data_IF_033115445627
#
_entry.id   IF_033115445627
#
_cell.length_a   1.000
_cell.length_b   1.000
_cell.length_c   1.000
_cell.angle_alpha   90.00
_cell.angle_beta   90.00
_cell.angle_gamma   90.00
#
_symmetry.space_group_name_H-M   'P 1'
#
loop_
_entity.id
_entity.type
_entity.pdbx_description
1 polymer ?
#
# COMPACT_ATOMS: atom_id res chain seq x y z
N UNK A 1 1.65 -14.21 -7.99
CA UNK A 1 1.67 -12.83 -8.47
C UNK A 1 0.07 -11.88 -7.30
N UNK A 2 0.37 -11.28 -6.37
CA UNK A 2 -1.10 -10.97 -5.33
C UNK A 2 -1.58 -9.89 -6.47
N UNK A 3 -3.10 -10.72 -6.42
CA UNK A 3 -4.50 -9.84 -7.07
C UNK A 3 -5.56 -9.36 -5.79
N UNK A 4 -4.70 -8.02 -5.23
CA UNK A 4 -6.06 -7.22 -4.34
C UNK A 4 -7.10 -6.79 -5.25
N UNK A 5 -7.98 -7.78 -5.59
CA UNK A 5 -8.81 -6.93 -6.59
C UNK A 5 -9.93 -5.85 -5.16
N UNK A 6 -9.31 -4.71 -5.95
CA UNK A 6 -9.90 -3.59 -5.15
C UNK A 6 -11.73 -3.64 -4.69
N UNK A 7 -12.03 -3.98 -3.80
CA UNK A 7 -13.43 -4.29 -3.57
C UNK A 7 -13.81 -2.68 -3.16
N UNK A 8 -14.95 -2.03 -3.59
CA UNK A 8 -15.47 -0.95 -3.29
C UNK A 8 -15.37 -0.86 -1.72
N UNK A 9 -14.53 -0.15 -1.09
CA UNK A 9 -14.66 -0.07 0.34
C UNK A 9 -14.50 1.85 0.90
N UNK A 10 -15.35 2.02 1.73
CA UNK A 10 -15.58 3.23 2.25
C UNK A 10 -14.26 3.64 2.83
N UNK A 11 -13.53 5.09 2.36
CA UNK A 11 -12.26 5.47 2.69
C UNK A 11 -11.62 4.41 1.86
N UNK A 12 -11.09 4.13 0.87
CA UNK A 12 -10.33 3.46 -0.12
C UNK A 12 -9.16 4.98 -0.62
N UNK A 13 -8.41 5.10 -0.29
CA UNK A 13 -7.41 6.49 -0.73
C UNK A 13 -7.02 6.46 -2.37
N UNK A 14 -7.65 5.67 -3.05
CA UNK A 14 -7.19 5.32 -4.51
C UNK A 14 -6.90 6.59 -5.40
N UNK A 15 -7.87 7.92 -4.63
CA UNK A 15 -7.93 9.33 -5.24
C UNK A 15 -6.56 10.10 -5.14
N UNK A 16 -6.18 9.71 -3.34
CA UNK A 16 -4.85 10.45 -2.92
C UNK A 16 -3.46 9.77 -3.14
N UNK A 17 -3.72 8.84 -3.69
CA UNK A 17 -2.54 7.81 -4.16
C UNK A 17 -0.95 8.93 -4.25
N UNK A 18 -1.44 9.93 -5.47
CA UNK A 18 -0.14 10.82 -5.52
C UNK A 18 -0.33 11.40 -4.63
N UNK A 19 -0.97 12.09 -4.04
CA UNK A 19 -0.87 12.93 -2.60
C UNK A 19 0.09 12.73 -1.45
N UNK A 20 -0.21 10.84 -1.19
CA UNK A 20 0.83 10.45 -0.29
C UNK A 20 2.16 10.36 -0.80
N UNK A 21 2.38 9.40 -2.31
CA UNK A 21 3.78 9.76 -2.59
C UNK A 21 4.24 10.96 -2.79
N UNK A 22 3.83 11.90 -3.10
CA UNK A 22 4.32 13.42 -3.39
C UNK A 22 5.02 13.35 -1.92
N UNK A 23 4.22 13.61 -0.57
CA UNK A 23 4.39 13.88 1.14
C UNK A 23 5.45 12.81 1.12
N UNK A 24 5.39 11.50 0.91
CA UNK A 24 6.41 11.00 1.24
C UNK A 24 8.20 11.57 0.99
N UNK A 25 7.65 11.54 -0.17
CA UNK A 25 9.04 12.00 -1.40
C UNK A 25 9.57 13.36 -0.57
N UNK A 26 8.81 14.55 -0.36
CA UNK A 26 9.10 15.48 0.44
C UNK A 26 9.95 15.55 1.67
N UNK A 27 9.46 14.28 2.44
CA UNK A 27 10.10 14.10 3.78
C UNK A 27 11.12 13.14 3.59
N UNK A 28 11.38 12.26 2.09
CA UNK A 28 12.24 10.95 2.38
C UNK A 28 12.38 11.18 0.94
N UNK A 29 13.25 11.00 0.44
CA UNK A 29 13.45 11.00 -1.19
C UNK A 29 14.00 9.57 -1.56
N UNK A 30 13.63 8.57 -1.69
CA UNK A 30 13.03 7.12 -2.02
C UNK A 30 13.83 6.40 -3.18
N UNK A 31 13.72 7.67 -4.01
CA UNK A 31 13.88 7.32 -5.87
C UNK A 31 15.82 6.33 -6.13
N UNK A 32 16.33 6.85 -5.25
CA UNK A 32 17.85 6.22 -5.05
C UNK A 32 18.03 5.59 -4.25
N UNK A 33 17.13 5.20 -3.51
CA UNK A 33 17.54 3.93 -3.11
C UNK A 33 16.46 2.51 -3.32
N UNK A 34 17.20 1.60 -2.50
CA UNK A 34 16.70 0.00 -3.20
C UNK A 34 16.85 -0.58 -1.96
N UNK A 35 15.40 -2.02 -2.03
CA UNK A 35 15.51 -2.95 -0.89
C UNK A 35 14.62 -2.28 0.01
N UNK A 36 14.00 -1.26 -0.11
CA UNK A 36 12.91 -0.38 0.75
C UNK A 36 12.03 -1.69 1.56
N UNK A 37 11.84 -1.19 2.51
CA UNK A 37 9.95 -1.83 3.13
C UNK A 37 9.39 -0.77 3.15
N UNK A 38 7.91 -0.73 2.67
CA UNK A 38 6.82 -0.26 3.04
C UNK A 38 5.47 -0.85 4.32
N UNK A 39 5.77 -0.18 5.18
CA UNK A 39 4.52 -0.46 5.81
C UNK A 39 3.36 -0.23 6.20
N UNK A 40 2.62 -0.46 6.23
CA UNK A 40 1.23 -0.31 5.93
C UNK A 40 -0.14 -0.81 7.18
N UNK A 41 0.44 0.78 8.06
CA UNK A 41 -0.08 0.08 9.65
C UNK A 41 -1.87 -0.50 9.89
N UNK A 42 -2.49 0.36 8.79
CA UNK A 42 -3.82 0.41 8.81
C UNK A 42 -4.52 0.57 7.00
N UNK A 43 -4.15 -0.50 6.41
CA UNK A 43 -4.47 -1.09 5.17
C UNK A 43 -5.40 -0.64 5.16
N UNK A 44 -6.76 -1.20 5.02
CA UNK A 44 -8.19 -1.26 5.03
C UNK A 44 -8.21 -2.21 3.38
N UNK A 45 -8.53 -2.08 2.52
CA UNK A 45 -8.33 -2.47 1.56
C UNK A 45 -6.70 -2.78 0.88
N UNK A 46 -5.78 -2.36 1.55
CA UNK A 46 -4.31 -2.12 0.59
C UNK A 46 -4.24 -1.64 -0.21
N UNK A 47 -5.07 -0.62 -0.56
CA UNK A 47 -4.69 0.39 -1.73
C UNK A 47 -3.29 0.95 -1.96
N UNK A 48 -3.31 1.48 -0.75
CA UNK A 48 -1.63 2.29 -0.74
C UNK A 48 -0.48 1.02 -1.07
N UNK A 49 -0.48 0.24 -0.15
CA UNK A 49 0.22 -1.09 0.15
C UNK A 49 0.86 -1.24 -1.53
N UNK A 50 -0.65 -1.76 -2.32
CA UNK A 50 -0.34 -2.16 -3.65
C UNK A 50 -0.04 -1.00 -4.48
N UNK A 51 -0.30 0.67 -4.48
CA UNK A 51 0.69 1.50 -5.03
C UNK A 51 2.16 0.97 -5.14
N UNK A 52 2.34 1.22 -3.28
CA UNK A 52 4.07 0.97 -2.95
C UNK A 52 5.19 -0.06 -3.66
N UNK A 53 4.01 -1.10 -3.81
CA UNK A 53 4.31 -2.48 -4.33
C UNK A 53 4.77 -2.47 -5.27
N UNK A 54 4.24 -1.41 -6.54
CA UNK A 54 4.19 -1.48 -8.03
C UNK A 54 5.56 -0.74 -8.03
N UNK A 55 6.29 0.10 -6.68
CA UNK A 55 7.43 0.99 -7.31
C UNK A 55 8.63 0.05 -7.25
N UNK A 56 9.68 0.01 -8.03
CA UNK A 56 10.98 -1.21 -8.03
C UNK A 56 11.79 -0.55 -6.78
N UNK A 57 11.86 0.33 -5.93
CA UNK A 57 12.45 1.25 -5.37
C UNK A 57 11.58 0.03 -3.46
N UNK A 58 10.63 -0.45 -3.57
CA UNK A 58 10.40 -1.33 -2.65
C UNK A 58 10.01 -2.99 -3.01
N UNK A 59 11.21 -3.59 -1.99
CA UNK A 59 11.14 -4.96 -2.26
C UNK A 59 10.40 -5.54 -1.05
N UNK A 60 9.99 -4.91 0.06
CA UNK A 60 9.41 -5.55 1.07
C UNK A 60 7.81 -4.40 1.37
N UNK A 61 6.94 -5.27 1.49
CA UNK A 61 5.43 -4.69 1.73
C UNK A 61 4.84 -5.45 3.01
N UNK A 62 4.63 -5.02 4.12
CA UNK A 62 4.28 -5.43 5.28
C UNK A 62 2.83 -4.39 5.51
N UNK A 63 1.94 -5.38 5.91
CA UNK A 63 0.76 -4.82 6.28
C UNK A 63 -0.28 -5.07 7.45
N UNK A 64 -0.68 -4.41 8.05
CA UNK A 64 -1.52 -4.76 9.19
C UNK A 64 -2.63 -4.08 9.02
N UNK A 65 -3.54 -4.90 9.45
CA UNK A 65 -5.54 -4.54 9.68
C UNK A 65 -5.92 -5.10 11.37
N UNK A 66 -6.61 -4.31 11.69
CA UNK A 66 -7.39 -4.64 12.99
C UNK A 66 -8.06 -5.15 12.48
N UNK A 67 -8.89 -5.52 11.11
CA UNK A 67 -10.10 -6.38 10.50
C UNK A 67 -9.96 -7.19 9.30
N UNK A 68 -9.42 -8.28 9.74
CA UNK A 68 -8.81 -9.03 9.15
C UNK A 68 -10.69 -10.23 8.18
N UNK A 69 -11.07 -9.72 7.39
CA UNK A 69 -12.18 -10.03 7.17
C UNK A 69 -12.40 -11.58 6.32
N UNK A 70 -11.60 -12.19 6.84
CA UNK A 70 -11.08 -13.58 5.81
C UNK A 70 -12.42 -14.37 6.42
N UNK A 71 -13.52 -14.38 5.48
CA UNK A 71 -14.28 -15.27 5.01
C UNK A 71 -14.02 -15.77 3.59
N UNK A 72 -13.31 -16.40 2.47
CA UNK A 72 -13.69 -16.86 1.66
C UNK A 72 -13.65 -18.55 1.77
N UNK A 73 -14.67 -18.62 1.58
CA UNK A 73 -14.96 -20.38 1.52
C UNK A 73 -14.47 -20.53 -0.26
N UNK A 74 -13.70 -21.57 -0.34
CA UNK A 74 -13.15 -22.32 -1.47
C UNK A 74 -14.55 -22.56 -2.82
#
# INVERSE_FOLDING_TARGET
MFSLSSRRYTGAKTKLLDSIDTSILKSFDYRDKKNLSFFDVFSGTGVVSEYFAKKKEFSNIIVNDFCYLTKRNF
#
